data_IF_837664835710
#
_entry.id   IF_837664835710
#
_cell.length_a   1.000
_cell.length_b   1.000
_cell.length_c   1.000
_cell.angle_alpha   90.00
_cell.angle_beta   90.00
_cell.angle_gamma   90.00
#
_symmetry.space_group_name_H-M   'P 1'
#
loop_
_entity.id
_entity.type
_entity.pdbx_description
1 polymer ?
#
# COMPACT_ATOMS: atom_id res chain seq x y z
N UNK A 1 -40.66 -15.09 -25.27
CA UNK A 1 -39.38 -15.62 -25.51
C UNK A 1 -38.23 -14.06 -26.04
N UNK A 2 -37.83 -13.86 -24.64
CA UNK A 2 -36.91 -12.79 -24.93
C UNK A 2 -35.27 -13.38 -25.39
N UNK A 3 -34.40 -12.67 -26.41
CA UNK A 3 -33.56 -12.97 -26.94
C UNK A 3 -32.75 -13.55 -25.68
N UNK A 4 -32.02 -14.26 -25.47
CA UNK A 4 -30.83 -14.76 -24.65
C UNK A 4 -29.70 -13.73 -25.96
N UNK A 5 -29.32 -12.46 -24.71
CA UNK A 5 -28.14 -11.76 -25.38
C UNK A 5 -27.03 -12.44 -25.08
N UNK A 6 -26.53 -13.15 -26.01
CA UNK A 6 -25.55 -13.88 -25.99
C UNK A 6 -24.54 -13.65 -25.73
N UNK A 7 -23.63 -13.93 -24.20
CA UNK A 7 -22.29 -13.32 -23.41
C UNK A 7 -21.58 -13.12 -25.15
N UNK A 8 -21.88 -13.77 -26.52
CA UNK A 8 -20.59 -13.80 -27.53
C UNK A 8 -20.19 -12.43 -27.86
N UNK A 9 -20.33 -11.28 -27.20
CA UNK A 9 -18.99 -10.34 -27.01
C UNK A 9 -17.99 -10.09 -26.79
N UNK A 10 -17.57 -12.09 -26.47
CA UNK A 10 -16.13 -12.35 -26.54
C UNK A 10 -15.89 -12.28 -27.65
N UNK A 11 -15.26 -10.81 -27.91
CA UNK A 11 -14.37 -10.80 -29.41
C UNK A 11 -12.60 -11.50 -28.77
N UNK A 12 -12.13 -12.07 -29.72
CA UNK A 12 -10.71 -12.76 -29.76
C UNK A 12 -9.70 -11.93 -28.12
N UNK A 13 -9.61 -13.23 -27.60
CA UNK A 13 -8.87 -12.95 -26.64
C UNK A 13 -9.51 -12.06 -24.81
N UNK A 14 -10.54 -12.68 -25.09
CA UNK A 14 -11.18 -12.27 -23.47
C UNK A 14 -11.64 -11.02 -23.22
N UNK A 15 -11.58 -9.97 -24.36
CA UNK A 15 -12.59 -8.43 -24.13
C UNK A 15 -13.87 -8.73 -23.34
N UNK A 16 -14.46 -8.07 -22.78
CA UNK A 16 -16.31 -7.58 -22.59
C UNK A 16 -16.35 -6.63 -23.18
N UNK A 17 -17.05 -6.55 -24.15
CA UNK A 17 -17.96 -5.45 -24.38
C UNK A 17 -19.18 -5.14 -23.92
N UNK A 18 -19.41 -3.38 -23.68
CA UNK A 18 -20.52 -3.26 -23.24
C UNK A 18 -20.95 -3.70 -21.59
N UNK A 19 -19.75 -3.56 -21.01
CA UNK A 19 -20.18 -3.91 -19.89
C UNK A 19 -20.97 -2.88 -18.58
N UNK A 20 -21.71 -2.90 -18.11
CA UNK A 20 -22.74 -2.21 -17.15
C UNK A 20 -23.13 -2.72 -15.82
N UNK A 21 -22.18 -2.33 -15.17
CA UNK A 21 -22.04 -2.73 -13.84
C UNK A 21 -23.76 -2.43 -12.85
N UNK A 22 -23.98 -1.27 -13.59
CA UNK A 22 -25.27 -0.32 -13.03
C UNK A 22 -26.17 -0.84 -13.51
N UNK A 23 -26.86 -1.86 -14.40
CA UNK A 23 -27.43 -2.35 -15.36
C UNK A 23 -27.78 -3.58 -13.88
N UNK A 24 -28.85 -3.14 -12.99
CA UNK A 24 -29.44 -4.08 -12.08
C UNK A 24 -29.60 -5.74 -12.59
N UNK A 25 -30.28 -5.56 -13.70
CA UNK A 25 -30.55 -6.85 -14.55
C UNK A 25 -29.34 -7.96 -14.59
N UNK A 26 -28.24 -6.94 -15.78
CA UNK A 26 -27.21 -7.76 -16.31
C UNK A 26 -26.28 -7.95 -14.70
N UNK A 27 -26.40 -7.16 -14.08
CA UNK A 27 -25.58 -7.30 -12.79
C UNK A 27 -26.17 -8.70 -12.16
N UNK A 28 -27.07 -8.75 -11.70
CA UNK A 28 -27.82 -10.03 -10.84
C UNK A 28 -27.49 -11.30 -11.28
N UNK A 29 -27.59 -11.55 -12.72
CA UNK A 29 -27.40 -12.63 -13.69
C UNK A 29 -26.25 -13.17 -13.83
N UNK A 30 -25.03 -12.18 -14.30
CA UNK A 30 -24.04 -12.60 -14.82
C UNK A 30 -22.82 -11.67 -14.47
N UNK A 31 -23.17 -10.27 -14.05
CA UNK A 31 -22.23 -9.54 -14.18
C UNK A 31 -21.80 -9.44 -12.65
N UNK A 32 -21.75 -10.16 -11.43
CA UNK A 32 -21.39 -10.05 -10.48
C UNK A 32 -20.79 -11.41 -10.34
N UNK A 33 -20.85 -12.58 -10.76
CA UNK A 33 -20.04 -13.56 -10.95
C UNK A 33 -19.05 -13.35 -11.48
N UNK A 34 -18.67 -12.97 -12.90
CA UNK A 34 -17.38 -12.06 -13.63
C UNK A 34 -16.42 -11.14 -12.70
N UNK A 35 -17.35 -10.33 -12.09
CA UNK A 35 -16.56 -9.06 -11.59
C UNK A 35 -15.94 -10.08 -10.16
N UNK A 36 -16.17 -10.65 -9.12
CA UNK A 36 -16.12 -11.54 -8.05
C UNK A 36 -15.09 -12.61 -8.75
N UNK A 37 -15.20 -13.01 -10.05
CA UNK A 37 -14.11 -13.59 -10.55
C UNK A 37 -12.35 -13.39 -10.86
N UNK A 38 -13.11 -12.31 -10.85
CA UNK A 38 -11.41 -11.18 -11.16
C UNK A 38 -11.02 -10.20 -10.22
N UNK A 39 -12.35 -10.32 -9.07
CA UNK A 39 -11.70 -9.95 -7.91
C UNK A 39 -10.63 -10.45 -7.30
N UNK A 40 -10.99 -12.29 -7.27
CA UNK A 40 -10.53 -13.20 -6.36
C UNK A 40 -8.87 -13.18 -6.76
N UNK A 41 -8.93 -13.03 -8.50
CA UNK A 41 -7.53 -13.46 -9.16
C UNK A 41 -6.68 -12.56 -8.71
N UNK A 42 -7.34 -10.69 -8.97
CA UNK A 42 -6.80 -9.75 -8.67
C UNK A 42 -6.26 -9.53 -7.67
N UNK A 43 -6.71 -9.98 -6.20
CA UNK A 43 -6.12 -9.93 -4.85
C UNK A 43 -4.83 -10.85 -4.84
N UNK A 44 -4.99 -12.25 -5.45
CA UNK A 44 -3.66 -13.53 -5.47
C UNK A 44 -2.67 -12.29 -6.16
N UNK A 45 -3.10 -11.56 -7.23
CA UNK A 45 -1.73 -10.73 -7.91
C UNK A 45 -1.46 -9.35 -6.87
N UNK A 46 -2.18 -8.68 -6.76
CA UNK A 46 -1.65 -7.75 -5.38
C UNK A 46 -0.96 -8.49 -4.07
N UNK A 47 -1.67 -9.55 -4.19
CA UNK A 47 -1.18 -10.30 -2.48
C UNK A 47 0.72 -10.48 -3.12
N UNK A 48 0.61 -10.73 -4.01
CA UNK A 48 2.22 -11.66 -4.33
C UNK A 48 2.77 -10.06 -4.58
N UNK A 49 2.48 -9.03 -4.99
CA UNK A 49 2.93 -7.67 -5.64
C UNK A 49 3.78 -7.30 -4.78
N UNK A 50 2.74 -7.48 -3.04
CA UNK A 50 2.72 -6.57 -1.38
C UNK A 50 4.61 -7.75 -1.19
N UNK A 51 4.09 -8.96 -1.46
CA UNK A 51 4.80 -9.71 -0.43
C UNK A 51 7.07 -9.53 -1.71
N UNK A 52 6.19 -9.80 -2.68
CA UNK A 52 7.85 -9.23 -3.51
C UNK A 52 8.72 -7.57 -3.17
N UNK A 53 7.31 -6.76 -2.92
CA UNK A 53 7.67 -5.49 -3.05
C UNK A 53 8.42 -5.86 -1.61
N UNK A 54 8.22 -5.99 -0.39
CA UNK A 54 8.62 -6.17 1.08
C UNK A 54 9.67 -7.06 1.18
N UNK A 55 9.72 -7.58 0.36
CA UNK A 55 10.61 -9.05 0.61
C UNK A 55 11.83 -8.55 1.00
N UNK A 56 12.61 -7.30 0.64
CA UNK A 56 13.58 -6.93 1.25
C UNK A 56 14.16 -6.45 2.79
N UNK A 57 12.31 -6.05 3.12
CA UNK A 57 12.31 -5.76 4.58
C UNK A 57 12.80 -6.97 5.60
N UNK A 58 12.40 -7.98 5.09
CA UNK A 58 12.69 -9.52 6.11
C UNK A 58 14.63 -9.65 5.41
N UNK A 59 14.48 -10.04 4.18
CA UNK A 59 15.84 -10.41 3.89
C UNK A 59 17.06 -9.89 4.28
N UNK A 60 16.78 -8.47 4.50
CA UNK A 60 18.15 -7.72 4.82
C UNK A 60 18.26 -8.33 6.61
N UNK A 61 17.89 -8.82 7.22
CA UNK A 61 17.90 -9.55 8.39
C UNK A 61 18.56 -10.53 8.36
N UNK A 62 19.05 -11.27 7.36
CA UNK A 62 20.00 -12.24 7.08
C UNK A 62 21.45 -12.36 6.62
N UNK A 63 21.12 -11.01 5.91
CA UNK A 63 22.56 -10.55 5.44
C UNK A 63 23.51 -10.87 6.32
N UNK A 64 23.89 -10.52 7.03
CA UNK A 64 25.36 -10.69 8.07
C UNK A 64 25.30 -11.99 8.36
N UNK A 65 24.67 -12.71 8.41
CA UNK A 65 24.51 -14.29 8.74
C UNK A 65 24.75 -14.91 7.46
N UNK A 66 25.15 -14.49 6.32
CA UNK A 66 25.02 -15.23 4.83
C UNK A 66 26.44 -14.29 4.43
N UNK A 67 27.18 -13.62 5.15
CA UNK A 67 28.76 -13.25 4.84
C UNK A 67 28.42 -11.29 4.33
N UNK A 68 27.73 -10.87 4.20
CA UNK A 68 27.78 -9.53 3.75
C UNK A 68 27.57 -8.58 4.96
N UNK A 69 28.41 -8.31 5.09
CA UNK A 69 29.34 -6.91 6.11
C UNK A 69 28.29 -5.78 5.75
N UNK A 70 27.44 -5.50 5.16
CA UNK A 70 26.70 -4.31 5.14
C UNK A 70 26.14 -3.39 6.31
N UNK A 71 26.83 -2.26 6.60
CA UNK A 71 26.19 -1.25 7.52
C UNK A 71 24.61 -1.00 7.84
N UNK A 72 24.11 -0.84 9.11
CA UNK A 72 22.89 -0.72 9.68
C UNK A 72 22.01 -0.03 8.71
N UNK A 73 22.86 1.40 8.18
CA UNK A 73 22.54 2.42 7.20
C UNK A 73 22.41 1.83 6.11
N UNK A 74 23.16 0.83 5.24
CA UNK A 74 23.33 0.23 3.67
C UNK A 74 21.68 -0.30 3.59
N UNK A 75 21.85 -1.56 4.71
CA UNK A 75 20.68 -1.97 4.94
C UNK A 75 19.23 -1.54 4.87
N UNK A 76 19.05 -0.54 5.67
CA UNK A 76 17.87 0.39 5.47
C UNK A 76 17.67 0.96 4.28
N UNK A 77 18.73 1.50 3.48
CA UNK A 77 18.63 1.99 2.20
C UNK A 77 18.07 1.07 1.24
N UNK A 78 18.73 -0.71 1.45
CA UNK A 78 18.42 -1.58 0.53
C UNK A 78 16.56 -1.38 0.93
N UNK A 79 16.04 -2.02 1.86
CA UNK A 79 14.60 -1.95 2.34
C UNK A 79 14.02 -0.52 1.66
N UNK A 80 14.80 0.75 1.94
CA UNK A 80 13.92 2.41 1.19
C UNK A 80 13.86 1.91 -0.23
N UNK A 81 14.84 1.74 -0.81
CA UNK A 81 15.04 1.93 -2.18
C UNK A 81 13.62 0.87 -3.04
N UNK A 82 13.23 -0.07 -2.88
CA UNK A 82 12.12 -1.07 -2.41
C UNK A 82 11.21 -0.15 -2.95
N UNK A 83 10.80 0.35 -1.62
CA UNK A 83 9.52 1.45 -1.71
C UNK A 83 9.67 2.97 -2.28
N UNK A 84 10.55 2.82 -2.56
CA UNK A 84 10.46 4.30 -3.55
C UNK A 84 10.12 3.69 -4.96
N UNK A 85 11.02 3.42 -5.73
CA UNK A 85 10.72 2.58 -6.66
C UNK A 85 8.87 2.53 -7.01
N UNK A 86 7.95 1.61 -5.62
CA UNK A 86 7.29 1.08 -5.57
C UNK A 86 6.26 1.99 -6.01
N UNK A 87 7.00 3.43 -5.06
CA UNK A 87 5.83 4.42 -5.04
C UNK A 87 6.11 5.00 -6.25
N UNK A 88 6.92 5.67 -7.30
CA UNK A 88 7.27 5.98 -8.32
C UNK A 88 6.32 5.12 -9.76
N UNK A 89 6.47 4.02 -9.76
CA UNK A 89 6.05 3.24 -10.71
C UNK A 89 4.16 3.09 -10.47
N UNK A 90 3.79 3.03 -9.22
CA UNK A 90 2.55 3.28 -9.06
C UNK A 90 1.43 4.36 -10.15
N UNK A 91 2.30 5.27 -10.70
CA UNK A 91 1.67 6.67 -11.48
C UNK A 91 1.69 5.87 -12.61
N UNK A 92 2.93 5.26 -13.15
CA UNK A 92 2.75 4.56 -14.60
C UNK A 92 1.67 3.06 -14.77
N UNK A 93 1.47 2.36 -13.74
CA UNK A 93 0.80 1.19 -13.44
C UNK A 93 -0.77 1.63 -13.46
N UNK A 94 -0.90 2.69 -12.94
CA UNK A 94 -2.57 3.43 -13.59
C UNK A 94 -2.90 3.68 -14.56
N UNK A 95 -1.80 4.11 -15.46
CA UNK A 95 -2.24 4.03 -16.85
C UNK A 95 -2.27 2.66 -17.64
N UNK A 96 -1.90 1.52 -17.14
CA UNK A 96 -1.81 0.29 -17.94
C UNK A 96 -2.73 -0.26 -18.28
N UNK A 97 -3.93 -0.65 -17.50
CA UNK A 97 -5.11 -1.12 -17.46
C UNK A 97 -6.20 -0.50 -18.41
N UNK A 98 -6.09 0.91 -18.21
CA UNK A 98 -7.18 1.45 -19.67
C UNK A 98 -6.58 0.88 -20.94
N UNK A 99 -4.63 0.96 -21.13
CA UNK A 99 -4.18 0.89 -22.09
C UNK A 99 -4.14 -0.68 -23.14
N UNK A 100 -3.98 -1.65 -21.90
CA UNK A 100 -3.37 -2.78 -22.14
C UNK A 100 -4.99 -4.14 -22.01
N UNK A 101 -5.53 -3.66 -20.42
CA UNK A 101 -6.30 -4.37 -20.50
C UNK A 101 -6.03 -4.79 -19.43
N UNK A 102 -7.23 -5.22 -18.25
CA UNK A 102 -6.98 -5.06 -16.93
C UNK A 102 -5.96 -7.19 -17.08
N UNK A 103 -6.94 -7.99 -17.41
CA UNK A 103 -6.23 -9.57 -17.32
C UNK A 103 -4.55 -9.13 -18.16
N UNK A 104 -4.56 -8.59 -19.22
CA UNK A 104 -3.19 -8.70 -20.12
C UNK A 104 -2.31 -7.83 -19.24
N UNK A 105 -2.22 -6.50 -17.86
CA UNK A 105 -1.98 -6.59 -17.36
C UNK A 105 -1.50 -6.81 -16.35
N UNK A 106 -2.45 -7.74 -15.40
CA UNK A 106 -2.24 -8.61 -14.38
C UNK A 106 -1.26 -9.78 -14.57
N UNK A 107 -1.07 -10.42 -15.88
CA UNK A 107 -0.48 -11.36 -16.38
C UNK A 107 0.99 -10.98 -16.96
N UNK A 108 1.13 -9.28 -17.12
CA UNK A 108 2.36 -8.98 -17.30
C UNK A 108 3.05 -8.76 -15.79
N UNK A 109 2.08 -8.14 -15.11
CA UNK A 109 2.60 -7.46 -13.56
C UNK A 109 3.12 -8.94 -12.56
N UNK A 110 2.38 -9.74 -12.87
CA UNK A 110 2.90 -10.48 -11.86
C UNK A 110 4.15 -11.63 -12.70
N UNK A 111 4.37 -11.81 -14.21
CA UNK A 111 5.27 -12.24 -14.54
C UNK A 111 6.92 -10.74 -14.40
N UNK A 112 6.76 -9.62 -14.32
CA UNK A 112 7.46 -8.91 -13.89
C UNK A 112 8.34 -9.11 -12.61
N UNK A 113 7.64 -9.44 -11.60
CA UNK A 113 7.31 -10.37 -10.29
C UNK A 113 9.00 -11.51 -9.88
N UNK A 114 8.74 -12.09 -11.48
CA UNK A 114 10.37 -13.51 -11.77
C UNK A 114 11.62 -11.98 -11.29
N UNK A 115 11.74 -11.11 -11.75
CA UNK A 115 12.52 -10.17 -12.12
C UNK A 115 13.29 -9.70 -10.69
N UNK A 116 12.82 -9.19 -9.68
CA UNK A 116 12.99 -9.23 -8.39
C UNK A 116 13.52 -10.40 -7.67
N UNK A 117 12.57 -11.29 -7.95
CA UNK A 117 13.18 -12.90 -7.53
C UNK A 117 14.22 -13.55 -7.57
N UNK A 118 14.57 -13.46 -9.14
CA UNK A 118 15.55 -14.23 -9.65
C UNK A 118 17.26 -12.61 -9.52
N UNK A 119 17.12 -11.81 -9.19
CA UNK A 119 17.80 -11.17 -8.63
C UNK A 119 18.03 -11.21 -7.34
N UNK A 120 17.35 -11.23 -6.59
CA UNK A 120 17.66 -11.33 -5.47
C UNK A 120 18.55 -13.06 -5.08
N UNK A 121 17.80 -13.43 -5.78
CA UNK A 121 18.56 -15.02 -6.11
C UNK A 121 20.24 -14.84 -6.13
N UNK A 122 20.36 -14.45 -7.89
CA UNK A 122 21.81 -14.09 -7.96
C UNK A 122 22.75 -13.08 -6.86
N UNK A 123 21.91 -12.13 -6.27
CA UNK A 123 22.78 -11.33 -5.22
C UNK A 123 23.19 -12.06 -4.58
N UNK A 124 22.45 -12.89 -3.81
CA UNK A 124 22.71 -13.70 -2.28
C UNK A 124 23.19 -15.30 -2.82
N UNK A 125 23.58 -15.52 -3.77
CA UNK A 125 24.58 -16.69 -4.38
C UNK A 125 26.02 -16.68 -4.75
N UNK A 126 26.53 -15.43 -4.60
CA UNK A 126 27.58 -14.36 -4.79
C UNK A 126 27.93 -14.06 -3.62
N UNK A 127 28.91 -14.61 -2.71
CA UNK A 127 29.27 -13.88 -2.05
C UNK A 127 30.15 -12.59 -1.91
N UNK A 128 30.46 -12.21 -3.32
CA UNK A 128 31.30 -11.19 -3.56
C UNK A 128 30.50 -9.88 -4.34
N UNK A 129 28.98 -10.35 -4.65
CA UNK A 129 28.25 -9.34 -4.91
C UNK A 129 28.34 -7.98 -4.27
N UNK A 130 28.69 -6.90 -5.06
CA UNK A 130 28.72 -5.87 -4.51
C UNK A 130 27.32 -4.86 -4.29
N UNK A 131 27.69 -3.95 -3.13
CA UNK A 131 26.47 -3.71 -2.64
C UNK A 131 25.61 -2.53 -3.52
N UNK A 132 26.05 -1.94 -4.66
CA UNK A 132 24.94 -1.60 -5.76
C UNK A 132 24.07 -2.43 -6.24
N UNK A 133 24.45 -3.60 -6.29
CA UNK A 133 23.41 -4.70 -6.93
C UNK A 133 22.61 -5.46 -6.15
N UNK A 134 22.54 -4.97 -4.75
CA UNK A 134 21.64 -5.21 -3.79
C UNK A 134 20.52 -3.75 -4.35
N UNK A 135 21.13 -3.01 -4.35
CA UNK A 135 20.15 -1.65 -4.58
C UNK A 135 19.23 -1.93 -5.83
N UNK A 136 19.72 -2.40 -6.64
CA UNK A 136 19.43 -2.64 -8.35
C UNK A 136 18.21 -3.79 -7.94
N UNK A 137 18.72 -4.64 -7.08
CA UNK A 137 17.47 -5.75 -7.01
C UNK A 137 16.40 -5.35 -5.89
N UNK A 138 16.43 -4.63 -5.03
CA UNK A 138 15.82 -3.74 -4.21
C UNK A 138 15.05 -3.21 -5.15
N UNK A 139 15.38 -2.13 -5.81
CA UNK A 139 14.72 -1.45 -6.62
C UNK A 139 13.63 -1.98 -7.58
N UNK A 140 14.35 -3.35 -8.22
CA UNK A 140 13.29 -4.28 -8.93
C UNK A 140 12.23 -4.74 -8.22
N UNK A 141 12.48 -4.92 -7.10
CA UNK A 141 11.29 -5.48 -6.54
C UNK A 141 10.14 -4.10 -5.99
N UNK A 142 10.32 -2.73 -6.53
CA UNK A 142 9.32 -1.80 -6.72
C UNK A 142 8.70 -2.20 -7.32
N UNK A 143 8.73 -2.92 -8.18
CA UNK A 143 7.66 -3.52 -9.67
C UNK A 143 6.30 -4.31 -9.10
N UNK A 144 6.56 -5.11 -7.64
CA UNK A 144 5.61 -5.55 -7.11
C UNK A 144 4.75 -4.36 -6.69
N UNK A 145 5.48 -3.10 -5.78
CA UNK A 145 4.16 -2.34 -5.24
C UNK A 145 3.64 -1.24 -6.47
N UNK A 146 3.69 -1.59 -7.69
CA UNK A 146 2.78 -0.56 -8.71
C UNK A 146 1.68 -1.31 -8.89
N UNK A 147 1.26 -2.81 -8.47
CA UNK A 147 0.32 -3.64 -8.66
C UNK A 147 -0.95 -3.22 -8.18
N UNK A 148 -0.75 -2.43 -6.89
CA UNK A 148 -1.77 -1.88 -6.11
C UNK A 148 -2.62 -0.96 -7.22
N UNK A 149 -1.95 0.16 -7.47
CA UNK A 149 -2.75 1.33 -8.48
C UNK A 149 -3.48 0.26 -9.61
N UNK A 150 -3.12 -0.83 -9.88
CA UNK A 150 -3.60 -1.03 -11.45
C UNK A 150 -4.69 -2.24 -11.17
N UNK A 151 -4.30 -2.65 -9.73
CA UNK A 151 -5.44 -3.91 -9.39
C UNK A 151 -6.55 -2.84 -9.03
N UNK A 152 -6.25 -2.15 -8.11
CA UNK A 152 -7.08 -1.00 -7.84
C UNK A 152 -8.42 -0.21 -9.01
N UNK A 153 -7.84 0.26 -9.79
CA UNK A 153 -8.48 0.13 -11.19
C UNK A 153 -8.72 -0.96 -12.52
N UNK A 154 -8.46 -1.68 -12.15
CA UNK A 154 -9.13 -2.79 -12.81
C UNK A 154 -10.53 -3.30 -11.86
N UNK A 155 -10.43 -3.50 -10.56
CA UNK A 155 -11.79 -3.90 -10.24
C UNK A 155 -12.37 -3.29 -9.82
N UNK A 156 -11.96 -1.59 -10.03
CA UNK A 156 -12.76 -0.51 -9.70
C UNK A 156 -13.56 -0.35 -10.89
N UNK A 157 -13.39 -0.90 -12.59
CA UNK A 157 -14.45 -0.82 -13.59
C UNK A 157 -15.37 -2.25 -13.56
N UNK A 158 -15.41 -3.10 -12.52
CA UNK A 158 -15.90 -4.33 -12.51
C UNK A 158 -17.11 -4.14 -11.83
N UNK A 159 -16.96 -3.21 -10.86
CA UNK A 159 -18.16 -3.69 -9.57
C UNK A 159 -19.05 -1.98 -9.87
N UNK A 160 -20.20 -2.02 -9.73
CA UNK A 160 -20.80 -0.75 -9.69
C UNK A 160 -20.70 0.05 -8.02
N UNK A 161 -21.13 1.21 -8.63
CA UNK A 161 -20.56 2.11 -7.63
C UNK A 161 -20.93 1.79 -5.65
N UNK A 162 -22.21 1.37 -5.51
CA UNK A 162 -22.90 0.87 -4.53
C UNK A 162 -21.97 -0.13 -3.56
N UNK A 163 -21.42 -1.01 -4.27
CA UNK A 163 -20.22 -2.26 -4.03
C UNK A 163 -19.00 -2.32 -4.38
N UNK A 164 -18.85 -1.07 -5.05
CA UNK A 164 -17.07 -0.82 -5.33
C UNK A 164 -16.39 -0.85 -3.96
N UNK A 165 -16.67 0.55 -3.52
CA UNK A 165 -15.82 0.48 -2.13
C UNK A 165 -15.71 -0.71 -1.49
N UNK A 166 -16.37 -1.67 -1.07
CA UNK A 166 -16.41 -2.92 -0.50
C UNK A 166 -15.18 -3.82 -1.19
N UNK A 167 -15.54 -3.76 -2.13
CA UNK A 167 -14.52 -4.65 -3.47
C UNK A 167 -13.37 -3.89 -3.57
N UNK A 168 -13.16 -2.75 -3.94
CA UNK A 168 -11.41 -2.10 -3.15
C UNK A 168 -11.23 -2.56 -1.98
N UNK A 169 -11.82 -2.41 -0.99
CA UNK A 169 -11.33 -2.51 0.43
C UNK A 169 -10.79 -4.01 0.40
N UNK A 170 -11.65 -5.28 0.29
CA UNK A 170 -11.23 -6.42 0.31
C UNK A 170 -10.02 -6.56 -0.53
N UNK A 171 -9.87 -6.21 -2.00
CA UNK A 171 -8.46 -5.99 -2.85
C UNK A 171 -7.34 -5.52 -2.13
N UNK A 172 -7.40 -4.57 -1.21
CA UNK A 172 -6.00 -3.58 -0.75
C UNK A 172 -5.94 -4.32 0.35
N UNK A 173 -6.71 -4.81 1.20
CA UNK A 173 -6.43 -5.83 2.37
C UNK A 173 -6.01 -7.16 2.06
N UNK A 174 -6.46 -7.41 1.23
CA UNK A 174 -5.62 -8.71 0.13
C UNK A 174 -3.97 -8.60 -0.07
N UNK A 175 -3.83 -7.27 -0.79
CA UNK A 175 -2.38 -6.66 -1.15
C UNK A 175 -2.02 -7.29 0.19
N UNK A 176 -2.01 -5.41 1.34
CA UNK A 176 -1.61 -5.67 2.50
C UNK A 176 -1.00 -6.69 3.06
N UNK A 177 -1.74 -7.90 3.07
CA UNK A 177 -1.96 -9.16 4.29
C UNK A 177 -0.64 -9.86 3.51
N UNK A 178 -0.44 -9.73 2.28
CA UNK A 178 1.80 -10.14 1.18
C UNK A 178 2.47 -10.01 2.35
N UNK A 179 2.20 -8.64 2.98
CA UNK A 179 3.36 -8.21 3.83
C UNK A 179 3.59 -8.96 5.42
N UNK A 180 2.61 -8.63 5.67
CA UNK A 180 2.69 -9.94 6.84
C UNK A 180 2.89 -11.23 6.76
N UNK A 181 2.53 -12.04 5.41
CA UNK A 181 2.67 -13.59 5.53
C UNK A 181 4.08 -13.39 4.69
N UNK A 182 4.80 -12.68 3.86
CA UNK A 182 6.18 -12.31 3.50
C UNK A 182 6.77 -12.37 5.04
N UNK A 183 6.74 -11.50 5.92
CA UNK A 183 7.22 -10.93 7.18
C UNK A 183 7.17 -12.81 7.57
N UNK A 184 6.44 -13.39 7.94
CA UNK A 184 6.06 -14.48 8.91
C UNK A 184 6.81 -15.57 8.15
N UNK A 185 6.75 -15.90 7.17
CA UNK A 185 7.15 -17.25 6.50
C UNK A 185 8.57 -16.73 6.02
N UNK A 186 9.10 -16.29 5.35
CA UNK A 186 10.61 -16.12 4.73
C UNK A 186 11.10 -16.12 5.64
N UNK A 187 11.57 -15.62 6.91
CA UNK A 187 12.44 -16.41 8.34
C UNK A 187 12.29 -17.75 8.13
N UNK A 188 11.68 -18.74 8.39
CA UNK A 188 11.44 -20.26 8.38
C UNK A 188 12.35 -20.50 6.75
N UNK A 189 11.61 -20.19 6.07
CA UNK A 189 11.77 -20.47 4.31
C UNK A 189 13.76 -20.27 4.19
N UNK A 190 14.36 -19.23 4.87
CA UNK A 190 15.41 -18.63 4.85
C UNK A 190 16.24 -19.81 5.52
N UNK A 191 15.28 -20.42 6.69
CA UNK A 191 16.12 -21.71 7.69
C UNK A 191 16.17 -22.99 7.45
N UNK A 192 15.37 -23.06 6.18
CA UNK A 192 15.46 -24.38 5.81
C UNK A 192 16.75 -25.56 5.44
N UNK A 193 17.18 -26.41 5.66
CA UNK A 193 18.52 -27.24 5.76
C UNK A 193 19.48 -26.92 6.11
N UNK A 194 20.69 -26.99 6.05
CA UNK A 194 21.58 -27.01 7.38
C UNK A 194 22.40 -25.84 7.16
N UNK A 195 22.02 -24.83 6.86
CA UNK A 195 22.13 -23.28 7.47
C UNK A 195 21.18 -21.92 6.71
N UNK A 196 22.14 -20.81 6.32
CA UNK A 196 21.02 -19.76 6.28
C UNK A 196 21.03 -19.68 4.46
N UNK A 197 19.64 -20.04 4.02
CA UNK A 197 19.82 -19.70 2.37
C UNK A 197 18.61 -18.34 2.28
N UNK A 198 19.29 -17.48 1.83
CA UNK A 198 18.49 -16.26 1.84
C UNK A 198 17.71 -16.48 0.40
N UNK A 199 18.41 -17.74 -0.61
CA UNK A 199 17.84 -17.35 -2.38
C UNK A 199 16.42 -17.76 -2.01
N UNK A 200 16.03 -18.87 -0.61
CA UNK A 200 14.59 -19.36 -0.30
C UNK A 200 13.60 -18.43 0.03
N UNK A 201 14.24 -17.20 0.40
CA UNK A 201 12.90 -16.03 0.83
C UNK A 201 12.10 -15.62 -0.87
N UNK A 202 13.25 -15.82 -1.80
CA UNK A 202 12.64 -15.43 -3.07
C UNK A 202 11.70 -16.80 -3.89
N UNK A 203 12.63 -17.56 -3.80
CA UNK A 203 12.32 -18.96 -4.42
C UNK A 203 10.80 -19.18 -3.87
N UNK A 204 9.95 -19.38 -2.87
CA UNK A 204 9.30 -19.56 -2.24
C UNK A 204 7.95 -19.28 -2.48
N UNK A 205 7.87 -17.84 -3.48
CA UNK A 205 6.88 -17.31 -4.03
C UNK A 205 6.31 -17.93 -5.88
N UNK A 206 7.41 -18.52 -6.28
CA UNK A 206 7.29 -19.21 -7.50
C UNK A 206 6.49 -20.10 -7.33
N UNK A 207 5.63 -20.87 -7.30
CA UNK A 207 4.46 -21.74 -7.16
C UNK A 207 3.11 -21.21 -7.26
N UNK A 208 3.68 -20.15 -6.01
CA UNK A 208 2.24 -19.09 -6.20
C UNK A 208 1.87 -18.09 -7.33
N UNK A 209 3.19 -17.57 -8.09
CA UNK A 209 3.41 -16.75 -9.22
C UNK A 209 2.76 -17.51 -10.07
N UNK A 210 3.45 -18.98 -10.12
CA UNK A 210 2.63 -19.57 -11.66
C UNK A 210 1.30 -19.97 -10.98
N UNK A 211 0.41 -19.85 -10.21
CA UNK A 211 -0.50 -20.02 -10.11
C UNK A 211 -1.50 -18.69 -10.61
N UNK A 212 -0.99 -17.49 -10.08
CA UNK A 212 -1.28 -16.55 -10.35
C UNK A 212 -1.64 -16.02 -11.71
N UNK A 213 -0.47 -16.30 -12.35
CA UNK A 213 -0.19 -16.41 -14.15
C UNK A 213 -1.17 -17.50 -14.37
N UNK A 214 -1.76 -18.51 -14.14
CA UNK A 214 -2.68 -18.96 -15.04
C UNK A 214 -4.08 -18.85 -14.45
N UNK A 215 -4.26 -18.60 -13.27
CA UNK A 215 -5.21 -17.86 -12.84
C UNK A 215 -5.44 -16.62 -13.69
N UNK A 216 -4.51 -15.85 -13.97
CA UNK A 216 -5.10 -14.66 -14.77
C UNK A 216 -5.12 -14.68 -16.17
N UNK A 217 -4.35 -15.91 -16.30
CA UNK A 217 -4.77 -16.39 -18.24
C UNK A 217 -6.11 -16.68 -18.20
N UNK A 218 -6.37 -18.24 -17.51
CA UNK A 218 -7.54 -18.37 -17.84
C UNK A 218 -8.69 -18.30 -17.09
N UNK A 219 -8.89 -17.28 -16.20
CA UNK A 219 -10.02 -17.03 -15.11
C UNK A 219 -10.23 -15.71 -15.53
N UNK A 220 -8.93 -14.28 -15.29
CA UNK A 220 -9.39 -12.66 -15.97
C UNK A 220 -10.29 -12.36 -17.22
N UNK A 221 -10.89 -11.60 -17.53
CA UNK A 221 -11.21 -10.94 -18.56
C UNK A 221 -10.80 -9.33 -18.73
N UNK A 222 -10.82 -9.17 -19.47
CA UNK A 222 -10.35 -7.46 -20.45
C UNK A 222 -12.37 -6.90 -20.29
N UNK A 223 -11.63 -5.58 -19.94
CA UNK A 223 -13.27 -4.82 -20.57
C UNK A 223 -12.60 -3.77 -21.37
N UNK A 224 -13.51 -3.17 -22.21
CA UNK A 224 -13.28 -2.55 -23.52
C UNK A 224 -13.75 -1.33 -22.82
N UNK A 225 -14.52 -1.04 -21.65
CA UNK A 225 -15.18 0.26 -21.36
C UNK A 225 -14.33 0.89 -20.28
N UNK A 226 -13.31 0.03 -19.76
CA UNK A 226 -11.95 0.54 -19.23
C UNK A 226 -11.05 1.67 -19.49
N UNK A 227 -11.87 2.85 -19.55
CA UNK A 227 -10.21 3.99 -20.24
C UNK A 227 -9.91 4.97 -19.44
N UNK A 228 -8.82 5.19 -19.64
CA UNK A 228 -8.04 6.64 -19.10
C UNK A 228 -8.55 7.68 -19.06
N UNK A 229 -9.23 8.77 -18.42
CA UNK A 229 -8.81 10.04 -18.22
C UNK A 229 -7.79 10.62 -18.21
N UNK A 230 -6.98 10.93 -19.08
CA UNK A 230 -5.20 11.17 -18.31
C UNK A 230 -6.09 12.64 -17.87
N UNK A 231 -6.58 13.39 -19.27
CA UNK A 231 -7.14 14.95 -18.74
C UNK A 231 -7.25 14.94 -17.36
N UNK A 232 -8.60 14.73 -17.02
CA UNK A 232 -8.60 14.62 -15.33
C UNK A 232 -7.96 14.11 -14.59
N UNK A 233 -6.77 13.03 -14.49
CA UNK A 233 -5.57 12.71 -13.48
C UNK A 233 -4.79 14.09 -13.69
N UNK A 234 -4.39 14.89 -14.36
CA UNK A 234 -3.68 15.80 -14.51
C UNK A 234 -4.25 17.18 -13.74
N UNK A 235 -5.73 17.09 -14.32
CA UNK A 235 -6.30 18.45 -13.97
C UNK A 235 -6.41 18.64 -12.39
N UNK A 236 -6.82 17.19 -11.96
CA UNK A 236 -6.72 16.66 -10.10
C UNK A 236 -5.39 17.47 -9.54
N UNK A 237 -4.69 17.57 -10.13
CA UNK A 237 -3.06 17.78 -9.99
C UNK A 237 -2.98 19.85 -9.50
N UNK A 238 -4.39 20.13 -10.36
CA UNK A 238 -4.06 21.73 -9.91
C UNK A 238 -4.71 22.04 -8.58
N UNK A 239 -5.58 21.25 -7.98
CA UNK A 239 -6.29 21.28 -6.54
C UNK A 239 -5.58 21.31 -5.81
N UNK A 240 -5.43 21.94 -4.84
CA UNK A 240 -4.66 22.37 -3.36
C UNK A 240 -5.34 20.93 -2.20
N UNK A 241 -6.57 20.92 -2.34
CA UNK A 241 -7.13 19.74 -1.27
C UNK A 241 -6.28 18.20 -1.79
N UNK A 242 -5.62 17.94 -3.44
CA UNK A 242 -5.22 17.01 -3.61
C UNK A 242 -3.70 16.64 -2.76
N UNK A 243 -3.49 17.76 -3.08
CA UNK A 243 -1.73 17.55 -2.20
C UNK A 243 -1.93 17.74 -0.42
N UNK A 244 -2.98 18.04 -0.01
CA UNK A 244 -2.63 18.39 1.12
C UNK A 244 -3.61 16.79 1.35
N UNK A 245 -4.11 15.78 0.48
CA UNK A 245 -4.78 14.43 1.40
C UNK A 245 -3.46 13.62 0.84
N UNK A 246 -2.31 13.79 -0.41
CA UNK A 246 -1.32 13.73 -0.30
C UNK A 246 -0.37 13.26 1.20
N UNK A 247 -0.42 14.85 1.46
CA UNK A 247 0.90 14.72 2.47
C UNK A 247 -0.22 14.71 3.95
N UNK A 248 -1.51 14.06 4.19
CA UNK A 248 -2.20 13.38 4.97
C UNK A 248 -1.81 11.89 4.97
N UNK A 249 -2.04 11.49 3.95
CA UNK A 249 -2.00 9.87 3.10
C UNK A 249 -0.31 9.29 3.54
N UNK A 250 0.53 10.63 3.26
CA UNK A 250 2.04 10.08 3.91
C UNK A 250 2.09 9.73 5.74
N UNK A 251 1.25 10.46 6.33
CA UNK A 251 0.97 10.39 7.51
C UNK A 251 0.29 9.09 8.14
N UNK A 252 -0.77 8.59 7.30
CA UNK A 252 -1.17 7.18 7.34
C UNK A 252 -0.60 5.99 6.54
N UNK A 253 -1.04 6.15 5.40
CA UNK A 253 -0.78 5.01 4.56
C UNK A 253 0.89 5.11 4.86
N UNK A 254 1.62 5.61 4.60
CA UNK A 254 2.79 5.78 4.47
C UNK A 254 3.47 5.29 5.61
N UNK A 255 2.59 5.76 6.87
CA UNK A 255 3.68 5.08 7.92
C UNK A 255 3.36 3.64 8.38
N UNK A 256 2.11 2.93 7.85
CA UNK A 256 1.41 1.47 7.56
C UNK A 256 2.93 0.71 6.43
N UNK A 257 3.16 1.46 5.39
CA UNK A 257 4.05 0.76 4.85
C UNK A 257 5.39 1.08 5.26
N UNK A 258 5.85 1.98 6.09
CA UNK A 258 6.88 2.63 5.97
C UNK A 258 7.37 1.59 7.41
N UNK A 259 6.81 1.43 8.38
CA UNK A 259 7.13 0.86 9.75
C UNK A 259 6.79 -0.61 9.43
N UNK A 260 5.95 -0.90 8.44
CA UNK A 260 6.19 -2.78 8.00
C UNK A 260 7.47 -2.71 7.56
N UNK A 261 8.14 -1.94 6.39
CA UNK A 261 9.30 -2.03 6.19
C UNK A 261 10.64 -2.08 6.92
N UNK A 262 10.02 -1.29 8.04
CA UNK A 262 11.10 -1.08 9.04
C UNK A 262 11.39 -1.77 9.83
N UNK A 263 10.27 -2.80 10.21
CA UNK A 263 10.30 -3.34 11.59
C UNK A 263 11.26 -4.30 11.61
N UNK A 264 11.51 -5.55 11.06
CA UNK A 264 12.11 -6.11 11.17
C UNK A 264 13.26 -6.14 11.32
N UNK A 265 14.37 -5.37 10.87
CA UNK A 265 15.12 -4.77 10.99
C UNK A 265 15.68 -3.72 12.26
N UNK A 266 14.72 -2.99 12.60
CA UNK A 266 14.69 -2.19 13.81
C UNK A 266 14.15 -3.34 14.85
N UNK A 267 13.94 -3.99 14.92
CA UNK A 267 13.65 -5.19 16.38
C UNK A 267 15.01 -5.92 16.18
N UNK A 268 15.72 -6.73 15.01
CA UNK A 268 16.92 -6.90 15.18
C UNK A 268 18.28 -5.76 15.72
N UNK A 269 18.33 -4.78 15.11
CA UNK A 269 19.33 -3.58 15.68
C UNK A 269 18.66 -3.07 17.33
N UNK A 270 17.46 -3.08 17.81
CA UNK A 270 17.36 -2.51 19.21
C UNK A 270 16.95 -3.82 20.31
N UNK A 271 16.39 -4.85 19.72
CA UNK A 271 16.35 -5.98 20.05
C UNK A 271 17.00 -7.15 19.75
N UNK A 272 18.22 -7.29 19.39
CA UNK A 272 18.95 -8.97 19.02
C UNK A 272 18.17 -9.87 19.41
N UNK A 273 18.05 -10.25 20.80
CA UNK A 273 18.09 -11.43 20.91
C UNK A 273 16.61 -12.06 20.43
N UNK A 274 15.42 -11.12 20.02
CA UNK A 274 14.23 -10.93 19.28
C UNK A 274 14.35 -11.69 18.19
N UNK A 275 13.04 -12.37 17.58
CA UNK A 275 13.19 -13.48 16.39
C UNK A 275 12.20 -12.30 15.74
N UNK A 276 13.10 -12.04 14.58
CA UNK A 276 12.60 -11.14 13.04
C UNK A 276 11.03 -11.55 12.61
N UNK A 277 10.39 -12.90 13.21
CA UNK A 277 9.27 -13.10 12.53
C UNK A 277 8.18 -12.39 13.42
N UNK A 278 8.81 -11.57 14.73
CA UNK A 278 7.54 -10.95 15.26
C UNK A 278 7.35 -9.77 14.54
N UNK A 279 8.06 -9.48 13.53
CA UNK A 279 7.34 -8.08 12.74
C UNK A 279 6.07 -8.12 12.10
N UNK A 280 5.51 -9.98 11.53
CA UNK A 280 4.78 -9.77 10.81
C UNK A 280 3.17 -9.12 10.98
N UNK A 281 3.14 -9.07 12.44
CA UNK A 281 2.19 -8.55 13.19
C UNK A 281 1.67 -7.64 13.45
N UNK A 282 2.82 -6.14 13.32
CA UNK A 282 2.49 -4.95 12.75
C UNK A 282 1.53 -5.26 11.55
N UNK A 283 2.01 -5.36 10.36
CA UNK A 283 1.32 -5.15 8.89
C UNK A 283 0.02 -5.93 9.12
N UNK A 284 -0.20 -7.09 9.83
CA UNK A 284 -1.37 -7.84 10.21
C UNK A 284 -2.70 -7.23 10.79
N UNK A 285 -1.92 -6.21 11.76
CA UNK A 285 -2.86 -5.75 12.47
C UNK A 285 -3.46 -4.50 11.64
N UNK A 286 -2.31 -3.69 11.27
CA UNK A 286 -2.78 -2.54 10.59
C UNK A 286 -4.10 -2.72 9.40
N UNK A 287 -3.51 -4.02 8.83
CA UNK A 287 -4.32 -4.47 7.88
C UNK A 287 -5.71 -4.74 7.88
N UNK A 288 -6.09 -5.47 9.14
CA UNK A 288 -7.50 -5.95 10.08
C UNK A 288 -8.03 -4.16 10.38
N UNK A 289 -7.33 -3.28 10.60
CA UNK A 289 -7.66 -2.19 11.19
C UNK A 289 -8.46 -0.82 10.17
N UNK A 290 -7.65 -1.41 8.79
CA UNK A 290 -8.08 0.08 7.69
C UNK A 290 -9.20 -0.28 7.60
N UNK A 291 -10.51 -1.27 7.71
CA UNK A 291 -12.04 -1.26 7.51
C UNK A 291 -12.76 -0.41 8.69
N UNK A 292 -11.78 -0.75 9.70
CA UNK A 292 -12.84 -0.08 10.75
C UNK A 292 -12.43 1.34 10.54
N UNK A 293 -11.30 2.39 9.91
CA UNK A 293 -11.04 3.44 9.61
C UNK A 293 -11.94 3.90 8.97
N UNK A 294 -12.56 3.31 7.67
CA UNK A 294 -13.69 3.92 7.07
C UNK A 294 -14.78 3.76 7.67
N UNK A 295 -15.60 2.71 8.26
CA UNK A 295 -16.59 2.79 9.31
C UNK A 295 -16.79 3.56 10.14
N UNK A 296 -15.56 4.17 11.13
CA UNK A 296 -15.72 5.31 11.95
C UNK A 296 -15.81 6.43 11.16
N UNK A 297 -15.02 7.11 9.61
CA UNK A 297 -15.48 8.08 9.57
C UNK A 297 -16.87 8.07 8.51
N UNK A 298 -17.72 7.07 8.33
CA UNK A 298 -18.80 7.10 7.56
C UNK A 298 -19.59 7.40 9.03
N UNK A 299 -19.57 7.30 10.43
CA UNK A 299 -20.60 7.40 11.36
C UNK A 299 -20.11 9.09 12.34
N UNK A 300 -18.91 9.58 11.89
CA UNK A 300 -18.55 10.63 12.58
C UNK A 300 -17.68 11.85 11.99
N UNK A 301 -17.32 11.41 10.51
CA UNK A 301 -16.70 12.01 9.92
C UNK A 301 -15.33 11.99 9.82
N UNK A 302 -15.28 11.51 8.97
CA UNK A 302 -13.53 11.52 7.85
C UNK A 302 -11.98 12.42 8.97
N UNK A 303 -12.32 13.88 8.60
CA UNK A 303 -11.60 14.85 9.28
C UNK A 303 -11.23 14.38 10.73
N UNK A 304 -12.51 14.19 11.71
CA UNK A 304 -12.41 14.04 13.03
C UNK A 304 -11.67 12.38 13.59
N UNK A 305 -11.78 11.80 12.89
CA UNK A 305 -11.32 10.33 12.69
C UNK A 305 -9.41 10.44 12.19
N UNK A 306 -9.21 11.23 11.54
CA UNK A 306 -8.26 11.50 11.12
C UNK A 306 -7.28 12.35 12.14
N UNK A 307 -7.88 13.21 12.83
CA UNK A 307 -7.35 14.37 13.75
C UNK A 307 -6.96 13.62 15.27
N UNK A 308 -7.74 12.42 15.42
CA UNK A 308 -7.82 12.06 16.92
C UNK A 308 -6.82 10.37 16.42
N UNK A 309 -6.36 9.97 15.45
CA UNK A 309 -5.68 8.94 14.31
C UNK A 309 -4.25 9.59 14.83
N UNK A 310 -4.18 10.78 14.30
CA UNK A 310 -2.40 11.10 14.73
C UNK A 310 -1.94 11.46 15.63
N UNK A 311 -3.23 12.21 16.40
CA UNK A 311 -2.70 11.84 18.28
C UNK A 311 -2.32 10.94 19.29
N UNK A 312 -3.63 9.94 18.32
CA UNK A 312 -2.72 8.47 18.97
C UNK A 312 -1.34 7.95 18.56
N UNK A 313 -1.20 8.29 16.91
CA UNK A 313 0.29 7.85 16.57
C UNK A 313 0.78 8.79 17.40
N UNK A 314 0.87 10.11 17.87
CA UNK A 314 1.50 10.73 18.58
C UNK A 314 2.06 9.83 19.84
N UNK A 315 1.03 9.35 20.65
CA UNK A 315 1.08 9.05 21.89
C UNK A 315 2.05 7.37 21.43
N UNK A 316 1.75 6.89 20.34
CA UNK A 316 2.77 5.86 19.88
C UNK A 316 3.75 5.88 19.70
N UNK A 317 4.67 6.93 19.47
CA UNK A 317 5.94 7.05 19.14
C UNK A 317 6.26 7.82 20.12
N UNK A 318 5.66 8.64 21.27
CA UNK A 318 6.17 8.56 22.47
C UNK A 318 6.34 7.59 23.41
N UNK A 319 5.56 6.37 23.34
CA UNK A 319 5.50 4.75 23.88
C UNK A 319 6.72 4.33 23.09
N UNK A 320 7.23 4.37 21.94
CA UNK A 320 8.33 3.92 21.54
C UNK A 320 9.56 4.53 22.00
N UNK A 321 9.47 5.36 22.25
CA UNK A 321 10.33 6.08 23.05
C UNK A 321 10.89 5.50 24.94
N UNK A 322 9.53 5.66 25.08
CA UNK A 322 9.66 5.35 26.46
C UNK A 322 10.10 4.12 26.64
N UNK A 323 9.52 2.72 25.41
CA UNK A 323 10.12 1.81 25.47
C UNK A 323 11.78 1.54 25.68
N UNK A 324 12.22 2.62 24.70
CA UNK A 324 13.75 2.31 24.35
C UNK A 324 14.12 2.74 25.78
N UNK A 325 14.09 3.48 26.11
CA UNK A 325 14.40 4.27 27.98
C UNK A 325 14.68 2.90 28.46
N UNK A 326 13.65 2.55 28.69
CA UNK A 326 13.13 1.42 29.70
C UNK A 326 13.88 0.29 29.08
N UNK A 327 14.23 -0.31 28.03
CA UNK A 327 15.02 -1.46 27.31
C UNK A 327 13.57 -2.43 27.54
N UNK A 328 12.67 -2.30 27.29
CA UNK A 328 11.76 -3.03 26.97
C UNK A 328 10.92 -3.52 25.91
N UNK A 329 11.08 -4.76 25.28
CA UNK A 329 10.89 -5.00 24.15
C UNK A 329 8.75 -4.97 24.29
N UNK A 330 8.55 -5.58 25.22
CA UNK A 330 7.04 -5.51 25.59
C UNK A 330 6.62 -4.56 25.11
N UNK A 331 6.82 -3.38 25.74
CA UNK A 331 6.46 -2.39 25.49
C UNK A 331 6.77 -1.58 24.15
N UNK A 332 8.21 -1.65 23.42
CA UNK A 332 8.23 -1.58 22.56
C UNK A 332 7.09 -1.97 21.30
N UNK A 333 6.76 -3.51 21.21
CA UNK A 333 6.17 -4.41 21.10
C UNK A 333 4.65 -3.49 20.94
N UNK A 334 4.06 -3.22 21.86
CA UNK A 334 2.62 -2.64 22.23
C UNK A 334 2.56 -1.69 21.60
N UNK A 335 3.59 -0.46 22.14
CA UNK A 335 3.89 0.31 20.99
C UNK A 335 3.57 0.68 19.41
N UNK A 336 4.46 -0.19 18.83
CA UNK A 336 4.02 -0.45 17.52
C UNK A 336 2.99 -0.91 16.83
N UNK A 337 2.91 -2.09 17.16
CA UNK A 337 0.74 -2.20 17.29
C UNK A 337 -0.10 -1.27 17.54
N UNK A 338 0.22 -0.09 18.17
CA UNK A 338 -0.67 0.79 18.31
C UNK A 338 -0.35 1.69 17.44
N UNK A 339 0.82 2.17 16.75
CA UNK A 339 1.28 2.62 15.77
C UNK A 339 0.76 2.09 14.15
N UNK A 340 0.71 0.98 14.35
CA UNK A 340 0.09 -0.11 12.95
C UNK A 340 -1.65 0.10 13.14
N UNK A 341 -1.79 -0.46 14.01
CA UNK A 341 -3.80 -0.04 14.25
C UNK A 341 -4.02 1.12 13.94
N UNK A 342 -3.51 2.35 14.45
CA UNK A 342 -3.40 3.60 14.08
C UNK A 342 -3.35 3.94 12.73
N UNK A 343 -2.25 3.86 12.12
CA UNK A 343 -2.18 3.68 10.88
C UNK A 343 -2.98 3.02 9.81
N UNK A 344 -3.74 1.85 10.05
CA UNK A 344 -4.58 1.21 9.40
C UNK A 344 -5.69 1.97 9.66
N UNK A 345 -6.48 2.56 10.79
CA UNK A 345 -7.77 3.60 10.76
C UNK A 345 -7.40 4.52 10.13
N UNK A 346 -6.20 5.04 9.88
CA UNK A 346 -5.93 6.48 9.35
C UNK A 346 -6.18 6.35 8.07
N UNK A 347 -5.60 5.02 7.30
CA UNK A 347 -5.35 4.76 6.12
C UNK A 347 -7.29 4.74 5.56
N UNK A 348 -8.08 3.96 6.04
CA UNK A 348 -9.18 4.26 5.99
C UNK A 348 -10.21 5.32 5.80
N UNK A 349 -9.87 6.20 7.06
CA UNK A 349 -10.43 7.52 7.52
C UNK A 349 -9.82 8.12 6.45
N UNK A 350 -8.71 8.50 6.31
CA UNK A 350 -8.44 9.42 5.00
C UNK A 350 -8.83 9.35 3.53
N UNK A 351 -8.62 8.02 3.10
CA UNK A 351 -9.33 7.83 1.98
C UNK A 351 -11.51 8.07 2.13
N UNK A 352 -11.47 8.11 2.76
CA UNK A 352 -13.22 8.45 3.26
C UNK A 352 -13.33 9.96 2.70
N UNK A 353 -12.69 10.40 2.97
CA UNK A 353 -12.55 11.76 3.21
C UNK A 353 -12.63 12.83 1.65
N UNK A 354 -11.64 12.03 0.93
CA UNK A 354 -11.45 12.39 -0.44
C UNK A 354 -12.90 12.20 -1.27
N UNK A 355 -13.19 11.76 -1.51
CA UNK A 355 -14.76 11.84 -1.90
C UNK A 355 -15.84 12.67 -1.31
N UNK A 356 -15.70 12.86 -0.14
CA UNK A 356 -16.19 13.84 0.73
C UNK A 356 -16.18 15.30 0.36
N UNK A 357 -14.75 15.37 -0.03
CA UNK A 357 -14.15 17.11 -0.22
C UNK A 357 -13.96 17.41 -1.70
N UNK A 358 -14.54 16.55 -2.43
CA UNK A 358 -14.79 17.15 -3.93
C UNK A 358 -16.05 17.10 -4.15
N UNK A 359 -17.07 15.90 -3.87
CA UNK A 359 -18.00 16.46 -3.57
C UNK A 359 -19.04 17.95 -3.37
N UNK A 360 -18.17 18.32 -2.00
CA UNK A 360 -18.27 19.45 -1.67
C UNK A 360 -17.89 21.11 -2.24
N UNK A 361 -17.12 20.82 -3.39
CA UNK A 361 -16.95 21.51 -4.58
C UNK A 361 -17.12 21.58 -5.37
N UNK A 362 -17.67 20.44 -5.85
CA UNK A 362 -18.59 20.35 -7.26
C UNK A 362 -19.98 20.50 -7.35
N UNK A 363 -20.73 20.97 -7.77
CA UNK A 363 -22.64 20.91 -8.51
C UNK A 363 -22.30 20.00 -8.73
N UNK A 364 -21.46 19.33 -9.86
CA UNK A 364 -21.63 18.21 -10.49
C UNK A 364 -20.92 17.12 -9.96
N UNK A 365 -22.03 16.28 -9.47
CA UNK A 365 -21.74 14.73 -8.72
C UNK A 365 -20.99 14.11 -10.02
N UNK A 366 -20.87 13.81 -10.76
CA UNK A 366 -20.51 12.88 -12.18
C UNK A 366 -18.89 13.39 -11.99
N UNK A 367 -18.37 14.56 -12.49
CA UNK A 367 -17.46 14.98 -12.21
C UNK A 367 -16.94 14.95 -10.82
N UNK A 368 -17.40 15.44 -9.88
CA UNK A 368 -16.79 15.15 -8.78
C UNK A 368 -16.40 13.80 -8.28
N UNK A 369 -16.58 11.96 -8.51
CA UNK A 369 -16.99 11.39 -8.54
C UNK A 369 -15.23 10.77 -9.31
N UNK A 370 -15.52 11.46 -10.73
CA UNK A 370 -14.26 11.09 -11.39
C UNK A 370 -12.89 11.65 -10.90
N UNK A 371 -13.39 12.92 -10.36
CA UNK A 371 -12.01 13.87 -9.80
C UNK A 371 -11.31 13.35 -8.62
N UNK A 372 -12.58 12.50 -7.64
CA UNK A 372 -12.01 11.62 -6.21
C UNK A 372 -11.34 10.35 -6.75
N UNK A 373 -11.90 9.78 -7.69
CA UNK A 373 -11.29 8.43 -8.23
C UNK A 373 -9.68 8.66 -8.22
N UNK A 374 -9.50 10.09 -9.47
CA UNK A 374 -8.24 10.04 -10.06
C UNK A 374 -7.35 10.72 -8.92
N UNK A 375 -7.66 11.48 -7.96
CA UNK A 375 -6.82 11.55 -6.26
C UNK A 375 -6.54 10.41 -5.79
N UNK A 376 -7.56 10.05 -5.40
CA UNK A 376 -7.01 8.58 -4.97
C UNK A 376 -5.96 7.44 -5.42
N UNK A 377 -6.00 7.55 -6.48
CA UNK A 377 -4.73 6.95 -7.49
C UNK A 377 -3.53 8.05 -7.24
N UNK A 378 -3.89 9.06 -7.68
CA UNK A 378 -2.26 9.73 -7.12
C UNK A 378 -2.00 10.05 -5.33
N UNK A 379 -2.77 10.20 -4.91
CA UNK A 379 -2.77 10.30 -3.34
C UNK A 379 -1.85 8.89 -2.65
N UNK A 380 -2.69 7.83 -3.67
CA UNK A 380 -1.78 6.58 -3.06
C UNK A 380 -0.51 6.50 -3.33
N UNK A 381 -0.16 7.05 -4.40
CA UNK A 381 1.06 6.85 -5.17
C UNK A 381 2.42 7.62 -4.32
N UNK A 382 2.21 8.66 -3.79
CA UNK A 382 2.38 9.56 -3.07
C UNK A 382 2.26 9.15 -1.43
N UNK A 383 1.34 8.59 -1.21
CA UNK A 383 1.27 7.77 0.09
C UNK A 383 2.83 6.75 0.30
N UNK A 384 2.77 6.12 -0.65
CA UNK A 384 3.93 5.13 -0.89
C UNK A 384 5.20 5.20 -0.34
N UNK A 385 5.71 6.87 -0.76
CA UNK A 385 6.76 7.28 0.23
C UNK A 385 7.05 7.46 1.03
N UNK A 386 6.32 7.28 1.96
CA UNK A 386 6.22 6.82 3.79
C UNK A 386 6.96 5.65 3.78
N UNK A 387 6.82 4.49 2.94
CA UNK A 387 7.83 3.22 2.61
C UNK A 387 9.19 3.57 2.45
N UNK A 388 9.74 5.22 1.83
CA UNK A 388 10.81 5.22 1.67
C UNK A 388 11.37 5.97 2.87
N UNK A 389 10.76 7.40 3.13
CA UNK A 389 10.76 7.87 4.23
C UNK A 389 11.11 7.66 5.63
N UNK A 390 10.65 6.82 5.88
CA UNK A 390 10.94 6.33 7.09
C UNK A 390 11.90 5.23 7.11
N UNK A 391 12.08 4.05 6.44
CA UNK A 391 13.64 3.38 6.83
C UNK A 391 14.50 4.49 6.54
N UNK A 392 14.40 5.53 5.77
CA UNK A 392 15.60 6.26 5.92
C UNK A 392 15.91 6.83 6.69
N UNK A 393 14.64 7.90 7.39
CA UNK A 393 15.16 8.60 8.42
C UNK A 393 15.48 7.68 9.53
N UNK A 394 15.31 6.44 10.16
CA UNK A 394 15.93 5.30 11.00
C UNK A 394 17.31 5.16 10.31
N UNK A 395 17.49 4.93 9.77
CA UNK A 395 19.00 4.77 8.93
C UNK A 395 19.95 5.68 9.35
N UNK A 396 19.51 7.17 9.33
CA UNK A 396 20.11 8.44 9.15
C UNK A 396 20.22 8.94 10.81
N UNK A 397 19.57 8.52 10.92
CA UNK A 397 19.31 8.34 12.54
C UNK A 397 19.82 7.74 13.33
N UNK A 398 20.10 6.23 12.88
CA UNK A 398 21.29 5.32 13.96
C UNK A 398 22.96 6.30 13.18
N UNK A 399 22.92 5.89 12.02
CA UNK A 399 24.21 6.36 11.59
C UNK A 399 24.32 7.55 12.26
N UNK A 400 23.95 8.84 12.27
CA UNK A 400 24.29 9.93 13.08
C UNK A 400 24.51 9.79 14.53
N UNK A 401 23.23 9.56 15.34
CA UNK A 401 23.23 9.69 16.57
C UNK A 401 23.39 8.04 17.58
N UNK A 402 23.68 6.95 16.72
CA UNK A 402 23.62 5.96 17.23
C UNK A 402 22.24 5.42 18.11
N UNK A 403 21.23 6.40 18.01
CA UNK A 403 20.06 5.73 17.97
C UNK A 403 19.02 5.98 17.09
N UNK A 404 17.70 5.74 17.09
CA UNK A 404 16.59 5.72 16.33
C UNK A 404 16.03 7.08 17.00
N UNK A 405 16.37 7.47 18.15
CA UNK A 405 15.14 8.47 18.79
C UNK A 405 14.84 10.22 17.68
N UNK A 406 16.01 10.16 17.21
CA UNK A 406 15.57 11.12 16.04
C UNK A 406 14.71 11.10 14.90
N UNK A 407 14.86 10.27 14.54
CA UNK A 407 13.74 9.67 13.56
C UNK A 407 12.41 10.10 14.11
N UNK A 408 12.17 9.56 15.83
CA UNK A 408 11.30 9.04 16.30
C UNK A 408 10.52 10.55 16.45
N UNK A 409 11.56 11.26 16.81
CA UNK A 409 11.24 12.96 17.17
C UNK A 409 10.48 13.50 15.47
N UNK A 410 11.42 13.14 14.83
CA UNK A 410 10.95 13.50 13.54
C UNK A 410 9.44 13.56 13.13
N UNK A 411 9.03 11.90 13.15
CA UNK A 411 7.56 11.75 13.15
C UNK A 411 7.09 11.90 13.91
N UNK A 412 7.08 12.66 15.25
CA UNK A 412 6.57 13.29 16.04
C UNK A 412 5.94 14.61 16.02
N UNK A 413 7.00 15.45 15.16
CA UNK A 413 6.68 16.58 14.27
C UNK A 413 5.63 16.54 13.67
N UNK A 414 6.36 15.43 12.51
CA UNK A 414 5.33 15.31 11.48
C UNK A 414 3.72 15.02 11.51
N UNK A 415 3.24 14.26 12.80
CA UNK A 415 2.05 14.11 12.95
C UNK A 415 1.36 15.19 13.36
N UNK A 416 1.84 15.92 14.49
CA UNK A 416 1.63 17.27 14.81
C UNK A 416 1.01 17.96 14.09
N UNK A 417 1.94 18.40 12.54
CA UNK A 417 1.66 19.06 11.83
C UNK A 417 0.50 18.15 10.83
N UNK A 418 0.12 17.19 10.86
CA UNK A 418 -0.90 16.32 10.09
C UNK A 418 -1.67 16.87 11.07
N UNK A 419 -2.28 16.76 12.07
CA UNK A 419 -3.50 17.14 13.03
C UNK A 419 -3.73 18.75 12.95
N UNK A 420 -2.39 19.57 12.83
CA UNK A 420 -2.83 21.07 12.53
C UNK A 420 -3.26 21.33 11.27
N UNK A 421 -2.98 20.57 10.36
CA UNK A 421 -3.13 20.33 9.11
C UNK A 421 -4.83 19.91 8.59
N UNK A 422 -5.15 19.22 9.08
CA UNK A 422 -6.36 18.31 9.32
C UNK A 422 -7.35 19.21 10.01
N UNK A 423 -7.10 19.79 11.37
CA UNK A 423 -7.99 21.02 12.25
C UNK A 423 -8.06 21.87 11.46
N UNK A 424 -6.71 22.69 10.97
CA UNK A 424 -7.13 23.92 10.32
C UNK A 424 -8.25 23.74 8.93
N UNK A 425 -7.76 22.95 7.71
CA UNK A 425 -8.92 22.76 6.87
C UNK A 425 -9.87 21.80 7.00
N UNK A 426 -10.32 21.59 7.86
CA UNK A 426 -11.47 20.56 7.67
C UNK A 426 -12.12 20.34 8.82
N UNK A 427 -12.19 20.88 10.06
CA UNK A 427 -12.73 21.02 11.32
C UNK A 427 -12.50 22.29 11.96
N UNK A 428 -12.27 23.57 11.85
CA UNK A 428 -12.03 24.46 12.29
C UNK A 428 -13.54 25.74 11.60
N UNK A 429 -14.29 25.27 12.52
CA UNK A 429 -15.30 26.16 12.45
C UNK A 429 -15.00 27.86 12.86
N UNK A 430 -15.31 29.25 11.79
CA UNK A 430 -14.37 29.93 11.53
C UNK A 430 -14.82 31.55 12.54
N UNK A 431 -13.87 31.85 12.83
CA UNK A 431 -13.82 33.27 13.58
C UNK A 431 -13.57 33.94 11.76
N UNK A 432 -12.39 33.47 10.83
CA UNK A 432 -12.23 33.91 9.79
C UNK A 432 -12.51 33.20 8.19
N UNK A 433 -13.74 33.14 8.50
CA UNK A 433 -14.27 32.11 7.67
C UNK A 433 -14.36 33.06 5.83
N UNK A 434 -14.50 34.17 5.71
CA UNK A 434 -14.09 35.25 4.93
C UNK A 434 -12.82 35.22 4.07
N UNK A 435 -11.96 35.17 4.68
CA UNK A 435 -10.51 34.79 4.36
C UNK A 435 -9.38 33.79 4.24
N UNK A 436 -9.65 32.96 4.99
CA UNK A 436 -9.64 31.68 4.94
C UNK A 436 -10.45 30.29 4.80
N UNK A 437 -10.97 30.10 3.67
CA UNK A 437 -12.67 28.86 3.93
C UNK A 437 -12.07 27.37 4.58
N UNK A 438 -12.95 26.70 5.51
CA UNK A 438 -12.42 25.98 5.97
C UNK A 438 -14.15 25.07 5.46
N UNK A 439 -13.68 23.15 5.30
CA UNK A 439 -15.03 22.43 4.60
C UNK A 439 -15.51 21.88 6.12
N UNK A 440 -15.34 22.50 7.58
CA UNK A 440 -16.06 21.83 8.69
C UNK A 440 -17.35 21.63 8.44
N UNK A 441 -18.19 22.83 7.24
CA UNK A 441 -19.44 22.32 7.50
C UNK A 441 -19.98 21.33 6.40
N UNK A 442 -19.11 21.07 5.79
CA UNK A 442 -19.24 19.35 4.27
C UNK A 442 -19.29 18.45 5.36
N UNK A 443 -18.58 18.49 6.73
CA UNK A 443 -18.88 17.19 7.22
C UNK A 443 -17.84 16.32 6.58
N UNK A 444 -16.75 16.37 6.13
CA UNK A 444 -15.60 15.84 4.92
C UNK A 444 -15.23 14.48 6.34
#
# INVERSE_FOLDING_TARGET
MLPRTDLSGRQHKRWINGWDPENTTFWESSGRYTARRNLVWSILAEFLGFSVWQLWSIAVVFLPAAGFAFSVDQRFWIVAVASLVGAAIRILYTFAVPRFGGRNWTIASVLLLLLPIGMLVACVSNPNTPYWMFLVAAAAAGLGGGNFASSMANISFFYPEARKGTALGVNAAGGNLGVAVAQLLVPSAVAVGAGITIAYAGLMWLPLVALALAGAWWRMDNLTTAKSQPRIQLAVMRHSHTWVMAFLYIGTFGSFIGYSAAMPLLVKTQFPEITANVAFIGPLVGSLFRPLGGLLADRVGGARVTVWNFIAMGAGVLGVLAALDADSFGLFLTSMLVLFATSGVGNGSTYRMIPAIFRAKSDNLVAARHEAAAVIGLVSAFGALGGFLIPRAFGMSIAQTGSIDAALYGFLIFYVACVGTTWFLYLRRSLFASRMPSLAEARV
#
